data_IF_428493753301
#
_entry.id   IF_428493753301
#
_cell.length_a   1.000
_cell.length_b   1.000
_cell.length_c   1.000
_cell.angle_alpha   90.00
_cell.angle_beta   90.00
_cell.angle_gamma   90.00
#
_symmetry.space_group_name_H-M   'P 1'
#
loop_
_entity.id
_entity.type
_entity.pdbx_description
1 polymer ?
#
# COMPACT_ATOMS: atom_id res chain seq x y z
N UNK A 1 1.15 2.28 10.78
CA UNK A 1 2.19 2.83 9.77
C UNK A 1 3.01 1.86 9.96
N UNK A 2 3.11 1.02 8.87
CA UNK A 2 4.14 0.02 8.38
C UNK A 2 6.00 0.41 8.44
N UNK A 3 6.53 0.34 9.53
CA UNK A 3 7.43 1.15 9.36
C UNK A 3 8.61 0.98 8.67
N UNK A 4 8.26 -0.26 7.73
CA UNK A 4 9.29 -0.02 6.98
C UNK A 4 8.71 1.05 4.97
N UNK A 5 7.27 0.99 5.34
CA UNK A 5 7.02 2.20 4.30
C UNK A 5 7.94 3.56 4.63
N UNK A 6 7.89 4.12 5.66
CA UNK A 6 8.74 5.09 5.84
C UNK A 6 10.17 5.16 5.76
N UNK A 7 10.78 3.92 5.71
CA UNK A 7 11.96 3.39 5.25
C UNK A 7 12.05 3.82 3.91
N UNK A 8 11.44 3.00 3.04
CA UNK A 8 11.04 2.53 1.59
C UNK A 8 11.45 3.98 1.25
N UNK A 9 10.18 5.19 1.82
CA UNK A 9 10.24 6.70 1.32
C UNK A 9 11.21 7.66 1.23
N UNK A 10 12.67 7.02 2.50
CA UNK A 10 13.96 7.56 2.44
C UNK A 10 14.76 6.86 2.02
N UNK A 11 14.86 5.64 1.73
CA UNK A 11 15.85 5.05 1.23
C UNK A 11 15.39 3.59 -0.02
N UNK A 12 16.11 3.63 -0.92
CA UNK A 12 16.03 2.70 -2.19
C UNK A 12 17.36 2.52 -3.10
N UNK A 13 17.20 0.97 -2.64
CA UNK A 13 18.60 0.23 -3.15
C UNK A 13 19.47 0.86 -2.23
N UNK A 14 19.55 0.69 -1.12
CA UNK A 14 20.55 1.41 -0.13
C UNK A 14 21.07 3.04 -0.86
N UNK A 15 20.69 3.92 -1.27
CA UNK A 15 20.59 5.05 -1.70
C UNK A 15 19.68 5.86 -0.82
N UNK A 16 19.66 7.38 -0.15
CA UNK A 16 19.08 7.86 0.19
C UNK A 16 18.02 8.51 -0.91
N UNK A 17 16.97 8.61 -1.02
CA UNK A 17 16.23 9.33 -2.05
C UNK A 17 15.31 10.39 -1.39
N UNK A 18 15.18 10.56 -0.56
CA UNK A 18 14.08 11.52 -0.23
C UNK A 18 14.84 12.11 1.79
N UNK A 19 14.76 12.95 2.18
CA UNK A 19 15.38 13.74 3.23
C UNK A 19 14.32 14.50 4.52
N UNK A 20 13.22 15.04 3.36
CA UNK A 20 12.59 16.20 4.27
C UNK A 20 11.17 14.61 4.60
N UNK A 21 11.45 15.55 6.00
CA UNK A 21 10.14 14.57 7.02
C UNK A 21 8.98 14.89 6.26
N UNK A 22 8.73 15.83 5.74
CA UNK A 22 7.58 16.40 5.63
C UNK A 22 6.93 15.74 4.42
N UNK A 23 7.81 15.30 3.14
CA UNK A 23 7.29 14.76 2.21
C UNK A 23 7.53 13.06 2.42
N UNK A 24 8.12 12.61 3.00
CA UNK A 24 7.87 11.60 3.77
C UNK A 24 6.60 11.00 4.14
N UNK A 25 6.41 11.71 5.42
CA UNK A 25 5.27 11.82 5.95
C UNK A 25 3.91 12.29 5.19
N UNK A 26 4.00 12.78 4.40
CA UNK A 26 2.70 13.14 3.35
C UNK A 26 2.79 11.92 2.37
N UNK A 27 3.86 11.66 1.94
CA UNK A 27 4.11 10.28 0.79
C UNK A 27 2.77 8.60 1.68
N UNK A 28 3.52 8.94 2.93
CA UNK A 28 2.87 7.71 3.89
C UNK A 28 1.84 7.41 4.05
N UNK A 29 0.95 8.92 4.36
CA UNK A 29 -0.47 9.21 4.35
C UNK A 29 -1.33 8.97 3.51
N UNK A 30 -0.54 9.45 1.80
CA UNK A 30 -1.77 8.78 0.96
C UNK A 30 -1.26 7.64 0.83
N UNK A 31 -0.28 6.53 0.96
CA UNK A 31 -0.30 5.39 1.02
C UNK A 31 -1.52 4.52 1.74
N UNK A 32 -1.23 5.19 2.84
CA UNK A 32 -2.07 4.77 4.09
C UNK A 32 -3.70 5.05 3.92
N UNK A 33 -3.93 6.36 2.88
CA UNK A 33 -5.49 6.31 2.14
C UNK A 33 -5.86 5.58 0.93
N UNK A 34 -4.96 5.51 0.27
CA UNK A 34 -4.69 4.32 -0.94
C UNK A 34 -5.31 2.91 -0.68
N UNK A 35 -4.66 2.50 0.43
CA UNK A 35 -4.70 1.17 0.94
C UNK A 35 -6.01 0.64 1.64
N UNK A 36 -6.54 1.80 2.31
CA UNK A 36 -8.25 2.08 2.62
C UNK A 36 -9.32 1.90 1.73
N UNK A 37 -8.51 2.85 0.95
CA UNK A 37 -9.97 2.69 -0.36
C UNK A 37 -9.48 1.44 -1.44
N UNK A 38 -8.40 0.83 -1.05
CA UNK A 38 -8.65 -0.82 -2.14
C UNK A 38 -9.24 -1.66 -1.10
N UNK A 39 -9.09 -1.50 0.32
CA UNK A 39 -9.58 -2.68 1.01
C UNK A 39 -11.08 -3.14 0.81
N UNK A 40 -11.99 -1.65 0.17
CA UNK A 40 -13.29 -1.54 -0.16
C UNK A 40 -13.70 -2.47 -1.79
N UNK A 41 -12.96 -2.72 -2.20
CA UNK A 41 -13.17 -3.24 -3.51
C UNK A 41 -12.95 -4.72 -3.70
N UNK A 42 -12.61 -5.19 -2.94
CA UNK A 42 -12.58 -6.46 -2.79
C UNK A 42 -14.15 -7.55 -2.66
N UNK A 43 -15.01 -7.13 -3.39
CA UNK A 43 -16.32 -8.04 -3.73
C UNK A 43 -16.10 -8.84 -4.85
N UNK A 44 -15.62 -9.93 -4.62
CA UNK A 44 -15.51 -11.14 -5.52
C UNK A 44 -16.45 -11.87 -4.78
N UNK A 45 -18.01 -12.10 -5.54
CA UNK A 45 -18.79 -12.84 -5.33
C UNK A 45 -18.43 -14.29 -5.20
N UNK A 46 -18.77 -14.77 -3.91
CA UNK A 46 -18.59 -16.29 -3.69
C UNK A 46 -19.34 -17.58 -4.83
N UNK A 47 -19.89 -17.05 -5.48
CA UNK A 47 -20.62 -17.82 -6.45
C UNK A 47 -19.93 -18.31 -7.93
N UNK A 48 -18.74 -17.55 -8.15
CA UNK A 48 -18.06 -17.99 -9.22
C UNK A 48 -17.08 -19.23 -8.80
N UNK A 49 -16.82 -19.45 -7.79
CA UNK A 49 -15.81 -20.41 -7.15
C UNK A 49 -16.47 -22.07 -7.19
N UNK A 50 -17.85 -21.56 -7.41
CA UNK A 50 -18.35 -23.13 -8.00
C UNK A 50 -18.51 -23.92 -8.94
N UNK A 51 -18.23 -23.03 -10.06
CA UNK A 51 -18.19 -23.16 -11.50
C UNK A 51 -17.40 -23.98 -12.24
N UNK A 52 -16.01 -24.10 -11.72
CA UNK A 52 -14.94 -24.47 -11.70
C UNK A 52 -14.49 -26.14 -11.37
N UNK A 53 -14.99 -26.60 -10.55
CA UNK A 53 -15.22 -27.75 -9.85
C UNK A 53 -15.81 -29.00 -9.91
N UNK A 54 -16.29 -28.83 -11.11
CA UNK A 54 -16.83 -29.82 -12.06
C UNK A 54 -16.70 -30.39 -13.34
#
# INVERSE_FOLDING_TARGET
MQLHTVLDEMILGGQVIETSSEQIMKSVEEIARLEKQSSTTSLIPKSISERFSR
#
